data_IF_989449443592
#
_entry.id   IF_989449443592
#
_cell.length_a   1.000
_cell.length_b   1.000
_cell.length_c   1.000
_cell.angle_alpha   90.00
_cell.angle_beta   90.00
_cell.angle_gamma   90.00
#
_symmetry.space_group_name_H-M   'P 1'
#
loop_
_entity.id
_entity.type
_entity.pdbx_description
1 polymer ?
#
# COMPACT_ATOMS: atom_id res chain seq x y z
N UNK A 1 -1.05 -10.14 -0.73
CA UNK A 1 -0.75 -9.46 0.34
C UNK A 1 -2.06 -9.07 1.61
N UNK A 2 -2.63 -8.17 0.98
CA UNK A 2 -3.81 -7.30 1.82
C UNK A 2 -4.76 -8.78 2.42
N UNK A 3 -5.04 -9.49 1.10
CA UNK A 3 -5.84 -10.87 1.58
C UNK A 3 -5.69 -11.35 2.19
N UNK A 4 -4.31 -11.94 1.73
CA UNK A 4 -3.57 -13.03 2.92
C UNK A 4 -3.80 -12.35 4.51
N UNK A 5 -3.81 -11.32 4.62
CA UNK A 5 -3.58 -10.82 5.88
C UNK A 5 -5.00 -10.67 7.00
N UNK A 6 -6.26 -10.48 5.87
CA UNK A 6 -7.48 -10.31 6.03
C UNK A 6 -7.84 -11.57 6.54
N UNK A 7 -7.74 -12.51 5.41
CA UNK A 7 -7.85 -14.32 5.76
C UNK A 7 -7.32 -14.70 7.29
N UNK A 8 -5.58 -14.83 7.32
CA UNK A 8 -5.01 -14.87 8.23
C UNK A 8 -5.84 -14.26 9.76
N UNK A 9 -6.17 -13.05 9.78
CA UNK A 9 -6.97 -12.18 10.93
C UNK A 9 -8.13 -12.83 11.20
N UNK A 10 -8.70 -13.44 10.31
CA UNK A 10 -10.38 -14.41 10.24
C UNK A 10 -10.49 -15.32 10.80
N UNK A 11 -9.07 -16.16 10.09
CA UNK A 11 -8.75 -17.38 11.26
C UNK A 11 -8.66 -17.33 12.34
N UNK A 12 -7.74 -15.97 12.90
CA UNK A 12 -7.53 -16.12 13.84
C UNK A 12 -8.00 -15.32 14.89
N UNK A 13 -9.12 -15.03 14.78
CA UNK A 13 -10.45 -14.09 15.36
C UNK A 13 -12.20 -14.84 14.55
N UNK A 14 -12.41 -15.87 14.67
CA UNK A 14 -13.78 -15.99 14.18
C UNK A 14 -14.98 -15.31 14.79
N UNK A 15 -15.09 -14.78 16.07
CA UNK A 15 -15.91 -13.83 16.83
C UNK A 15 -16.07 -12.85 16.15
N UNK A 16 -14.50 -12.58 15.54
CA UNK A 16 -15.19 -10.59 14.96
C UNK A 16 -14.99 -10.90 13.80
N UNK A 17 -16.22 -10.68 13.11
CA UNK A 17 -17.02 -10.13 11.47
C UNK A 17 -16.87 -9.26 11.24
N UNK A 18 -16.75 -8.77 10.58
CA UNK A 18 -16.77 -7.34 9.08
C UNK A 18 -15.70 -6.56 9.51
N UNK A 19 -14.33 -7.07 9.79
CA UNK A 19 -13.36 -6.12 9.79
C UNK A 19 -12.94 -5.77 8.46
N UNK A 20 -13.28 -6.26 7.45
CA UNK A 20 -12.57 -6.50 6.05
C UNK A 20 -12.62 -4.99 5.76
N UNK A 21 -13.93 -4.21 5.74
CA UNK A 21 -13.80 -3.04 5.74
C UNK A 21 -13.49 -1.71 5.99
N UNK A 22 -12.39 -2.08 6.82
CA UNK A 22 -11.33 -1.55 7.71
C UNK A 22 -9.78 -1.61 7.15
N UNK A 23 -9.73 -2.94 6.49
CA UNK A 23 -8.23 -3.14 6.36
C UNK A 23 -8.29 -2.48 4.59
N UNK A 24 -9.46 -2.44 3.92
CA UNK A 24 -9.56 -2.23 2.58
C UNK A 24 -9.23 -0.47 2.70
N UNK A 25 -9.94 -0.04 3.60
CA UNK A 25 -10.28 1.63 3.67
C UNK A 25 -9.30 1.94 4.33
N UNK A 26 -8.13 1.31 5.23
CA UNK A 26 -7.32 1.86 5.34
C UNK A 26 -5.94 1.70 4.73
N UNK A 27 -5.68 0.85 3.82
CA UNK A 27 -5.43 0.68 2.95
C UNK A 27 -5.52 1.73 1.45
N UNK A 28 -6.69 2.02 1.15
CA UNK A 28 -6.64 3.13 -0.43
C UNK A 28 -6.29 4.15 0.78
N UNK A 29 -7.08 4.37 1.51
CA UNK A 29 -6.79 6.03 2.46
C UNK A 29 -5.24 6.46 2.01
N UNK A 30 -3.89 5.32 3.32
CA UNK A 30 -2.55 5.72 3.13
C UNK A 30 -2.01 5.78 1.77
N UNK A 31 -2.17 4.62 0.97
CA UNK A 31 -2.41 5.31 -0.48
C UNK A 31 -2.64 6.19 -1.15
N UNK A 32 -3.52 7.02 -0.99
CA UNK A 32 -4.18 7.93 -1.70
C UNK A 32 -3.65 9.17 -0.72
N UNK A 33 -3.25 9.26 0.42
CA UNK A 33 -2.90 10.20 1.36
C UNK A 33 -1.28 10.50 0.69
N UNK A 34 -0.29 8.96 1.08
CA UNK A 34 1.21 9.13 0.78
C UNK A 34 1.51 9.56 -0.81
N UNK A 35 0.26 9.31 -1.86
CA UNK A 35 0.40 10.31 -2.93
C UNK A 35 0.37 11.62 -3.08
N UNK A 36 -0.53 11.64 -2.01
CA UNK A 36 -0.93 13.54 -1.65
C UNK A 36 0.40 13.61 -1.33
N UNK A 37 0.84 13.59 -0.11
CA UNK A 37 1.82 13.71 0.63
C UNK A 37 3.51 13.75 0.06
N UNK A 38 3.44 13.32 -0.67
CA UNK A 38 4.60 13.07 -2.10
C UNK A 38 4.63 13.81 -2.81
N UNK A 39 3.35 14.31 -3.34
CA UNK A 39 3.00 15.69 -3.99
C UNK A 39 3.12 16.61 -3.93
N UNK A 40 2.78 17.08 -2.14
CA UNK A 40 3.10 18.27 -1.40
C UNK A 40 4.96 18.52 -1.26
N UNK A 41 5.04 17.58 -0.82
CA UNK A 41 6.94 17.51 -0.69
C UNK A 41 7.58 17.71 -1.84
N UNK A 42 6.87 17.54 -2.92
CA UNK A 42 7.80 17.68 -4.20
C UNK A 42 7.44 19.16 -4.75
N UNK A 43 6.02 19.87 -4.23
CA UNK A 43 6.01 20.97 -4.22
C UNK A 43 6.84 22.11 -3.77
N UNK A 44 6.79 21.94 -2.43
CA UNK A 44 7.91 22.75 -1.76
C UNK A 44 9.28 22.52 -1.92
N UNK A 45 9.88 21.68 -1.97
CA UNK A 45 10.91 21.26 -2.56
C UNK A 45 11.44 22.10 -3.35
N UNK A 46 10.65 22.05 -4.33
CA UNK A 46 10.77 22.69 -5.73
C UNK A 46 11.23 24.40 -5.32
N UNK A 47 9.99 24.80 -4.51
CA UNK A 47 9.69 26.25 -4.72
C UNK A 47 11.01 26.76 -3.38
N UNK A 48 11.04 25.87 -2.33
CA UNK A 48 12.37 26.61 -1.64
C UNK A 48 13.77 26.23 -2.66
N UNK A 49 14.26 25.30 -3.54
CA UNK A 49 15.27 25.48 -4.67
C UNK A 49 14.94 26.67 -5.55
N UNK A 50 14.16 27.36 -5.58
CA UNK A 50 14.00 28.64 -6.66
C UNK A 50 13.53 28.27 -7.97
N UNK A 51 12.74 27.39 -7.81
CA UNK A 51 12.19 26.85 -9.31
C UNK A 51 10.85 28.18 -9.90
N UNK A 52 11.72 28.24 -11.14
CA UNK A 52 10.95 29.41 -11.83
C UNK A 52 10.36 28.37 -12.73
N UNK A 53 8.81 29.32 -12.67
CA UNK A 53 7.58 28.22 -13.61
C UNK A 53 8.12 29.34 -14.97
N UNK A 54 7.39 28.62 -15.88
CA UNK A 54 7.56 29.34 -17.18
C UNK A 54 6.07 30.06 -17.46
N UNK A 55 6.12 31.39 -17.02
CA UNK A 55 5.09 32.36 -17.36
C UNK A 55 4.89 32.45 -19.03
N UNK A 56 3.32 33.38 -19.69
CA UNK A 56 3.49 33.05 -20.80
C UNK A 56 4.25 34.53 -21.03
N UNK A 57 5.50 35.02 -20.49
CA UNK A 57 6.53 36.07 -20.85
C UNK A 57 7.84 35.91 -21.18
N UNK A 58 7.80 34.06 -20.60
CA UNK A 58 9.48 33.75 -20.50
C UNK A 58 9.06 32.23 -21.16
N UNK A 59 9.76 31.99 -22.66
CA UNK A 59 9.95 30.81 -23.15
C UNK A 59 11.31 30.01 -22.85
N UNK A 60 11.92 30.33 -22.10
CA UNK A 60 13.69 29.85 -21.65
C UNK A 60 14.06 30.52 -20.39
N UNK A 61 13.46 29.67 -19.18
CA UNK A 61 14.84 30.48 -18.20
C UNK A 61 16.04 29.47 -17.79
N UNK A 62 16.76 30.00 -17.87
CA UNK A 62 18.03 29.58 -16.82
C UNK A 62 17.73 28.86 -15.66
N UNK A 63 17.13 27.25 -15.10
CA UNK A 63 17.04 27.10 -14.12
C UNK A 63 18.18 27.34 -13.21
N UNK A 64 17.91 27.29 -11.66
CA UNK A 64 18.96 27.08 -11.05
C UNK A 64 19.72 25.96 -10.73
N UNK A 65 21.33 26.03 -10.68
CA UNK A 65 21.61 24.32 -10.54
C UNK A 65 20.76 24.08 -9.66
N UNK A 66 20.45 24.25 -8.38
CA UNK A 66 19.94 24.04 -7.20
C UNK A 66 18.65 22.66 -7.52
N UNK A 67 17.63 23.06 -8.35
CA UNK A 67 16.72 23.41 -8.65
C UNK A 67 16.89 21.50 -9.10
N UNK A 68 17.87 21.14 -10.71
CA UNK A 68 18.41 20.00 -11.27
C UNK A 68 19.00 19.26 -10.09
N UNK A 69 19.87 19.38 -8.88
CA UNK A 69 20.10 19.17 -7.32
C UNK A 69 18.86 18.11 -7.01
N UNK A 70 18.04 19.15 -6.73
CA UNK A 70 16.62 18.95 -5.80
C UNK A 70 15.63 17.74 -6.82
N UNK A 71 15.60 17.69 -8.30
CA UNK A 71 14.92 16.72 -8.92
C UNK A 71 15.97 15.43 -9.22
N UNK A 72 17.07 15.18 -9.27
CA UNK A 72 17.92 14.44 -9.08
C UNK A 72 17.46 13.28 -7.74
N UNK A 73 17.91 14.39 -7.14
CA UNK A 73 17.49 13.80 -5.11
C UNK A 73 16.40 13.26 -4.99
N UNK A 74 15.31 13.47 -5.50
CA UNK A 74 13.69 13.35 -5.48
C UNK A 74 13.65 12.26 -5.92
N UNK A 75 13.92 11.97 -7.71
CA UNK A 75 13.90 11.09 -8.46
C UNK A 75 14.45 9.43 -8.48
N UNK A 76 15.71 9.80 -7.67
CA UNK A 76 16.82 8.65 -7.76
C UNK A 76 17.20 8.14 -6.35
N UNK A 77 17.95 8.62 -5.51
CA UNK A 77 18.45 8.73 -4.29
C UNK A 77 17.40 8.67 -3.41
N UNK A 78 16.26 9.31 -3.19
CA UNK A 78 14.80 9.04 -2.31
C UNK A 78 14.31 8.06 -2.48
N UNK A 79 13.86 7.88 -3.84
CA UNK A 79 13.17 6.45 -4.09
C UNK A 79 14.13 5.32 -3.78
N UNK A 80 15.17 5.07 -3.71
CA UNK A 80 15.99 4.41 -3.99
C UNK A 80 16.08 3.56 -2.03
N UNK A 81 16.50 5.09 -0.97
CA UNK A 81 16.51 4.37 0.22
C UNK A 81 14.69 4.40 0.54
N UNK A 82 13.71 4.52 -0.17
CA UNK A 82 12.46 4.38 0.17
C UNK A 82 12.26 2.69 0.19
N UNK A 83 12.90 2.18 -1.14
CA UNK A 83 12.40 0.80 -1.51
C UNK A 83 13.55 -0.23 -0.40
N UNK A 84 14.86 0.31 -0.07
CA UNK A 84 15.45 -0.53 0.65
C UNK A 84 15.07 -0.35 1.81
N UNK A 85 14.38 0.43 2.75
CA UNK A 85 13.19 0.51 3.91
C UNK A 85 12.02 -0.67 3.61
N UNK A 86 11.43 0.14 2.36
CA UNK A 86 10.46 -1.20 2.13
C UNK A 86 10.60 -2.78 1.89
N UNK A 87 12.02 -2.95 1.33
CA UNK A 87 12.41 -4.64 1.36
C UNK A 87 12.48 -5.02 2.72
N UNK A 88 13.43 -4.18 3.83
CA UNK A 88 13.69 -4.73 5.26
C UNK A 88 12.45 -5.09 5.99
N UNK A 89 11.17 -3.61 5.93
CA UNK A 89 10.14 -4.12 6.31
C UNK A 89 9.45 -5.41 5.62
N UNK A 90 9.57 -6.04 4.56
CA UNK A 90 9.13 -6.89 3.64
C UNK A 90 9.56 -8.27 4.21
N UNK A 91 11.23 -7.89 4.60
CA UNK A 91 12.02 -9.49 5.02
C UNK A 91 11.72 -9.71 6.41
N UNK A 92 11.08 -9.00 7.36
CA UNK A 92 10.11 -8.57 8.56
C UNK A 92 8.95 -9.45 8.87
N UNK A 93 8.54 -9.57 7.69
CA UNK A 93 7.03 -9.93 7.27
C UNK A 93 6.86 -11.36 7.83
N UNK A 94 5.64 -11.51 8.27
CA UNK A 94 5.82 -13.15 9.33
C UNK A 94 4.97 -14.04 8.84
N UNK A 95 4.44 -13.69 7.34
CA UNK A 95 3.24 -14.38 6.43
C UNK A 95 4.08 -15.52 5.13
N UNK A 96 4.79 -16.17 5.71
CA UNK A 96 5.31 -17.19 4.56
C UNK A 96 4.78 -17.88 3.89
N UNK A 97 4.90 -18.46 2.85
CA UNK A 97 4.31 -19.40 1.99
C UNK A 97 3.40 -20.61 2.12
N UNK A 98 4.29 -21.29 3.51
CA UNK A 98 3.78 -21.99 4.22
C UNK A 98 2.41 -21.86 4.91
N UNK A 99 2.63 -20.56 5.48
CA UNK A 99 1.54 -19.95 6.84
C UNK A 99 0.29 -19.31 5.26
N UNK A 100 0.64 -18.93 3.96
CA UNK A 100 -0.12 -18.38 3.22
C UNK A 100 -0.87 -20.08 2.54
N UNK A 101 -0.45 -21.06 2.66
CA UNK A 101 -0.78 -22.34 2.12
C UNK A 101 -1.82 -22.46 3.35
N UNK A 102 -1.46 -23.04 4.49
CA UNK A 102 -2.19 -23.14 5.46
C UNK A 102 -3.57 -22.62 5.37
N UNK A 103 -3.27 -21.24 5.64
CA UNK A 103 -5.05 -20.56 5.63
C UNK A 103 -5.65 -20.78 4.63
N UNK A 104 -5.02 -20.48 3.33
CA UNK A 104 -5.76 -21.16 2.01
C UNK A 104 -7.05 -22.26 2.26
N UNK A 105 -6.20 -23.58 2.80
CA UNK A 105 -6.98 -25.14 2.98
C UNK A 105 -7.51 -24.71 3.99
N UNK A 106 -7.89 -24.43 5.04
CA UNK A 106 -8.62 -23.15 6.25
C UNK A 106 -9.99 -23.13 5.66
N UNK A 107 -9.78 -22.16 4.80
CA UNK A 107 -10.64 -21.03 4.17
C UNK A 107 -11.75 -22.03 3.38
N UNK A 108 -10.91 -22.42 2.57
CA UNK A 108 -11.72 -23.71 1.97
C UNK A 108 -12.29 -24.73 2.60
N UNK A 109 -12.01 -25.09 3.57
CA UNK A 109 -12.72 -26.34 4.55
C UNK A 109 -14.13 -25.65 5.14
N UNK A 110 -13.33 -24.51 5.64
CA UNK A 110 -14.50 -23.29 6.46
C UNK A 110 -15.98 -23.40 5.29
N UNK A 111 -15.54 -23.24 3.84
CA UNK A 111 -16.89 -23.01 2.87
C UNK A 111 -17.71 -24.28 2.59
N UNK A 112 -17.08 -25.27 2.45
CA UNK A 112 -17.70 -26.42 1.98
C UNK A 112 -18.77 -27.10 3.85
N UNK A 113 -17.99 -26.78 4.82
CA UNK A 113 -18.91 -26.97 6.01
C UNK A 113 -19.98 -26.02 5.94
N UNK A 114 -19.70 -24.68 5.38
CA UNK A 114 -21.61 -23.49 5.19
C UNK A 114 -21.89 -24.39 4.09
N UNK A 115 -21.66 -24.90 2.72
CA UNK A 115 -22.46 -25.78 1.93
C UNK A 115 -22.94 -26.64 2.10
N UNK A 116 -22.26 -27.27 2.74
CA UNK A 116 -22.90 -28.64 3.48
C UNK A 116 -24.03 -28.42 4.53
N UNK A 117 -23.59 -27.45 5.62
CA UNK A 117 -24.94 -26.94 6.37
C UNK A 117 -26.03 -26.62 5.53
N UNK A 118 -26.00 -25.68 4.62
CA UNK A 118 -27.14 -25.07 4.09
C UNK A 118 -27.56 -26.30 2.63
N UNK A 119 -27.09 -27.11 2.68
CA UNK A 119 -27.96 -27.86 1.81
C UNK A 119 -28.75 -29.08 2.95
N UNK A 120 -28.27 -29.21 3.69
CA UNK A 120 -28.70 -29.99 4.90
C UNK A 120 -30.07 -29.21 5.16
N UNK A 121 -30.19 -28.05 5.43
CA UNK A 121 -31.66 -27.68 5.82
C UNK A 121 -32.21 -27.45 4.50
N UNK A 122 -31.96 -27.53 3.15
CA UNK A 122 -32.99 -27.88 2.47
C UNK A 122 -32.98 -28.92 2.09
N UNK A 123 -32.90 -29.77 2.68
CA UNK A 123 -33.58 -31.29 2.95
C UNK A 123 -34.59 -31.80 3.46
N UNK A 124 -35.01 -30.97 4.93
CA UNK A 124 -36.23 -31.06 5.57
C UNK A 124 -37.50 -30.48 5.08
#
# INVERSE_FOLDING_TARGET
MLPDVVDDFKLKNPNSRGHEAIFYSFYVFFTKFASGVSLGISTLSLDFAGYVTPSVVSRGCSQPKAVDLTLRMLVSPVPIGMIIIGLLIFRSYPINEAVRQDNRMRMQELRQREDADSTSDCTV
#
